data_IF_466713578174
#
_entry.id   IF_466713578174
#
_cell.length_a   1.000
_cell.length_b   1.000
_cell.length_c   1.000
_cell.angle_alpha   90.00
_cell.angle_beta   90.00
_cell.angle_gamma   90.00
#
_symmetry.space_group_name_H-M   'P 1'
#
loop_
_entity.id
_entity.type
_entity.pdbx_description
1 polymer ?
#
# COMPACT_ATOMS: atom_id res chain seq x y z
N UNK A 1 1.49 18.16 25.13
CA UNK A 1 1.62 17.30 25.57
C UNK A 1 2.62 16.84 27.36
N UNK A 2 2.21 16.04 28.03
CA UNK A 2 2.82 15.96 28.82
C UNK A 2 4.20 15.02 28.83
N UNK A 3 5.29 15.11 28.78
CA UNK A 3 6.76 14.45 28.44
C UNK A 3 6.09 12.96 29.25
N UNK A 4 5.66 12.25 30.62
CA UNK A 4 5.65 11.06 30.88
C UNK A 4 4.50 10.26 29.90
N UNK A 5 3.60 11.25 29.21
CA UNK A 5 2.91 10.58 28.19
C UNK A 5 3.63 9.81 26.69
N UNK A 6 4.11 10.81 26.36
CA UNK A 6 5.62 10.43 25.45
C UNK A 6 6.24 9.42 26.17
N UNK A 7 6.56 9.20 26.84
CA UNK A 7 7.21 8.35 27.26
C UNK A 7 6.72 6.75 27.51
N UNK A 8 5.40 6.69 27.83
CA UNK A 8 4.65 5.68 27.76
C UNK A 8 4.41 5.22 26.27
N UNK A 9 4.25 6.50 25.55
CA UNK A 9 3.95 5.98 23.98
C UNK A 9 5.21 4.85 23.71
N UNK A 10 5.87 5.83 23.86
CA UNK A 10 7.90 4.95 23.28
C UNK A 10 8.16 4.03 23.77
N UNK A 11 7.28 3.31 25.17
CA UNK A 11 7.46 1.99 26.06
C UNK A 11 6.66 1.21 25.02
N UNK A 12 4.87 1.69 24.44
CA UNK A 12 4.37 0.68 24.00
C UNK A 12 5.29 0.28 22.61
N UNK A 13 5.31 1.49 21.61
CA UNK A 13 6.29 1.25 20.69
C UNK A 13 7.13 0.33 20.44
N UNK A 14 8.31 0.46 21.54
CA UNK A 14 9.18 -0.49 21.88
C UNK A 14 8.51 -2.17 22.34
N UNK A 15 7.80 -2.19 23.31
CA UNK A 15 7.44 -3.62 23.37
C UNK A 15 6.75 -4.27 22.21
N UNK A 16 5.81 -3.29 21.27
CA UNK A 16 5.19 -3.92 20.37
C UNK A 16 6.23 -4.12 18.97
N UNK A 17 7.29 -3.40 18.52
CA UNK A 17 8.26 -4.05 17.47
C UNK A 17 9.12 -4.94 18.64
N UNK A 18 9.71 -5.21 19.37
CA UNK A 18 9.94 -6.21 19.72
C UNK A 18 9.55 -7.56 19.60
N UNK A 19 8.09 -7.92 19.59
CA UNK A 19 7.34 -8.98 19.27
C UNK A 19 6.94 -9.16 18.02
N UNK A 20 7.56 -8.07 17.13
CA UNK A 20 7.07 -8.08 15.80
C UNK A 20 7.88 -9.23 15.13
N UNK A 21 7.29 -9.79 14.14
CA UNK A 21 8.41 -11.05 13.02
C UNK A 21 9.07 -10.00 12.05
N UNK A 22 10.66 -10.74 12.22
CA UNK A 22 11.52 -10.28 11.33
C UNK A 22 12.14 -8.36 11.99
N UNK A 23 11.88 -8.07 13.10
CA UNK A 23 12.22 -6.79 13.68
C UNK A 23 11.38 -5.97 12.62
N UNK A 24 10.38 -5.81 12.51
CA UNK A 24 9.47 -4.83 11.21
C UNK A 24 9.05 -4.37 11.50
N UNK A 25 8.31 -2.86 11.64
CA UNK A 25 7.45 -2.14 12.15
C UNK A 25 6.08 -2.85 11.17
N UNK A 26 6.19 -2.96 9.93
CA UNK A 26 4.51 -3.81 9.55
C UNK A 26 4.22 -4.89 10.29
N UNK A 27 4.92 -5.51 10.72
CA UNK A 27 5.05 -6.96 11.11
C UNK A 27 4.40 -6.83 12.79
N UNK A 28 4.56 -5.46 13.05
CA UNK A 28 4.07 -5.62 14.31
C UNK A 28 2.54 -5.40 14.77
N UNK A 29 2.00 -5.75 15.73
CA UNK A 29 0.62 -5.95 16.31
C UNK A 29 0.30 -3.93 17.03
N UNK A 30 0.13 -3.81 15.74
CA UNK A 30 -0.79 -2.02 16.38
C UNK A 30 -1.68 -2.06 16.80
N UNK A 31 -2.64 -3.56 17.30
CA UNK A 31 -3.68 -3.39 17.78
C UNK A 31 -5.22 -2.64 16.64
N UNK A 32 -6.33 -3.24 17.57
CA UNK A 32 -7.68 -2.42 17.46
C UNK A 32 -7.94 -2.27 15.84
N UNK A 33 -7.82 -1.41 15.28
CA UNK A 33 -8.41 -0.91 13.65
C UNK A 33 -7.62 -1.49 12.95
N UNK A 34 -6.03 -0.93 13.11
CA UNK A 34 -5.15 -1.26 12.15
C UNK A 34 -5.19 -2.20 11.20
N UNK A 35 -5.44 -3.62 12.11
CA UNK A 35 -4.82 -4.62 11.08
C UNK A 35 -5.93 -4.50 10.01
N UNK A 36 -7.24 -4.63 10.39
CA UNK A 36 -8.23 -4.80 9.39
C UNK A 36 -8.17 -3.31 8.56
N UNK A 37 -7.84 -2.57 8.95
CA UNK A 37 -7.45 -1.06 8.12
C UNK A 37 -6.70 -1.54 6.97
N UNK A 38 -5.84 -2.21 7.52
CA UNK A 38 -4.49 -2.32 5.94
C UNK A 38 -4.45 -3.99 5.38
N UNK A 39 -5.29 -4.46 5.76
CA UNK A 39 -5.61 -5.94 5.24
C UNK A 39 -6.68 -5.21 4.01
N UNK A 40 -7.56 -4.00 4.66
CA UNK A 40 -8.54 -3.93 3.71
C UNK A 40 -8.47 -2.46 2.54
N UNK A 41 -7.10 -2.13 2.84
CA UNK A 41 -6.17 -0.88 1.89
C UNK A 41 -5.38 -1.58 0.41
N UNK A 42 -4.92 -2.91 1.12
CA UNK A 42 -4.04 -3.73 0.57
C UNK A 42 -4.96 -4.16 -0.93
N UNK A 43 -6.36 -4.73 0.10
CA UNK A 43 -7.40 -5.24 -1.28
C UNK A 43 -7.67 -4.30 -2.54
N UNK A 44 -7.92 -2.78 -1.58
CA UNK A 44 -8.27 -1.81 -2.84
C UNK A 44 -7.30 -1.44 -3.57
N UNK A 45 -5.96 -1.27 -3.01
CA UNK A 45 -4.70 -0.57 -3.71
C UNK A 45 -4.42 -1.41 -4.54
N UNK A 46 -4.83 -3.17 -4.92
CA UNK A 46 -4.30 -3.47 -5.95
C UNK A 46 -5.31 -3.26 -7.35
N UNK A 47 -6.59 -2.64 -6.99
CA UNK A 47 -7.67 -2.36 -8.03
C UNK A 47 -7.63 -0.90 -8.12
N UNK A 48 -7.11 0.11 -7.48
CA UNK A 48 -6.75 1.50 -7.29
C UNK A 48 -5.71 1.89 -8.66
N UNK A 49 -4.70 0.86 -8.05
CA UNK A 49 -3.13 0.80 -8.95
C UNK A 49 -3.39 0.44 -10.20
N UNK A 50 -4.63 -0.78 -9.94
CA UNK A 50 -4.92 -1.36 -11.49
C UNK A 50 -3.41 -2.14 -11.44
N UNK A 51 -3.27 -2.96 -10.37
CA UNK A 51 -1.88 -3.86 -10.53
C UNK A 51 -2.73 -5.53 -10.42
N UNK A 52 -2.05 -6.19 -10.67
CA UNK A 52 -3.05 -7.50 -10.93
C UNK A 52 -3.16 -8.46 -9.72
N UNK A 53 -4.18 -8.75 -9.55
CA UNK A 53 -4.27 -9.42 -7.71
C UNK A 53 -3.75 -10.68 -7.90
N UNK A 54 -2.38 -11.07 -8.11
CA UNK A 54 -1.81 -12.55 -8.05
C UNK A 54 -2.07 -13.40 -6.96
N UNK A 55 -2.60 -13.30 -6.16
CA UNK A 55 -3.27 -13.49 -4.99
C UNK A 55 -4.35 -14.78 -5.37
N UNK A 56 -5.36 -13.90 -5.88
CA UNK A 56 -7.00 -13.97 -6.45
C UNK A 56 -6.90 -15.21 -7.81
N UNK A 57 -5.90 -15.17 -8.88
CA UNK A 57 -5.66 -16.42 -9.82
C UNK A 57 -5.15 -17.97 -8.96
N UNK A 58 -4.73 -17.84 -7.82
CA UNK A 58 -4.06 -18.93 -7.00
C UNK A 58 -4.96 -19.95 -6.41
N UNK A 59 -6.41 -19.50 -6.19
CA UNK A 59 -6.89 -20.25 -5.08
C UNK A 59 -8.30 -20.88 -5.79
N UNK A 60 -8.55 -20.83 -7.42
CA UNK A 60 -9.74 -21.03 -8.05
C UNK A 60 -9.85 -22.41 -8.66
N UNK A 61 -8.82 -22.77 -8.83
CA UNK A 61 -8.92 -24.25 -9.87
C UNK A 61 -8.45 -25.40 -8.63
N UNK A 62 -9.41 -26.29 -8.41
CA UNK A 62 -8.96 -27.15 -7.64
C UNK A 62 -8.39 -28.51 -8.82
N UNK A 63 -7.43 -29.02 -8.49
CA UNK A 63 -6.76 -30.24 -9.46
C UNK A 63 -5.24 -29.42 -10.36
N UNK A 64 -5.08 -28.01 -10.42
CA UNK A 64 -4.31 -27.51 -10.94
C UNK A 64 -2.71 -27.35 -10.38
N UNK A 65 -1.82 -27.80 -10.61
CA UNK A 65 -0.70 -27.78 -10.29
C UNK A 65 0.13 -26.76 -9.88
N UNK A 66 1.14 -26.52 -9.15
CA UNK A 66 2.11 -24.90 -9.16
C UNK A 66 2.20 -24.66 -10.03
N UNK A 67 2.85 -25.84 -11.09
CA UNK A 67 3.69 -25.10 -12.31
C UNK A 67 2.62 -24.31 -12.92
N UNK A 68 1.48 -25.14 -13.44
CA UNK A 68 0.16 -24.42 -13.94
C UNK A 68 -0.04 -23.25 -13.81
N UNK A 69 -0.62 -23.02 -12.55
CA UNK A 69 -0.40 -21.84 -11.54
C UNK A 69 0.63 -20.92 -11.85
N UNK A 70 1.83 -20.93 -11.61
CA UNK A 70 3.09 -20.45 -11.67
C UNK A 70 3.02 -19.75 -13.53
N UNK A 71 2.44 -20.89 -14.30
CA UNK A 71 2.53 -20.14 -16.13
C UNK A 71 1.22 -19.46 -16.42
N UNK A 72 0.20 -19.88 -15.60
CA UNK A 72 -0.76 -19.05 -15.47
C UNK A 72 -0.51 -17.25 -15.15
N UNK A 73 -0.16 -17.31 -13.96
CA UNK A 73 0.21 -15.65 -13.30
C UNK A 73 0.49 -15.22 -14.26
N UNK A 74 1.84 -15.54 -15.14
CA UNK A 74 2.93 -15.36 -15.76
C UNK A 74 2.55 -14.66 -17.31
N UNK A 75 1.81 -15.91 -17.77
CA UNK A 75 1.01 -16.03 -19.02
C UNK A 75 -0.17 -14.89 -19.30
N UNK A 76 -0.74 -15.29 -18.36
CA UNK A 76 -2.10 -14.78 -18.49
C UNK A 76 -2.69 -13.83 -17.76
N UNK A 77 -2.17 -13.48 -17.49
CA UNK A 77 -2.35 -11.63 -16.82
C UNK A 77 -3.43 -10.82 -17.09
N UNK A 78 -4.52 -10.73 -16.68
CA UNK A 78 -5.74 -10.35 -17.04
C UNK A 78 -5.19 -8.74 -17.16
N UNK A 79 -5.83 -8.13 -18.31
CA UNK A 79 -5.59 -6.51 -18.27
C UNK A 79 -6.91 -6.19 -17.18
N UNK A 80 -6.77 -5.96 -16.31
CA UNK A 80 -7.11 -5.36 -15.11
C UNK A 80 -8.15 -3.94 -15.67
N UNK A 81 -9.47 -3.81 -16.24
CA UNK A 81 -9.58 -2.21 -16.65
C UNK A 81 -10.26 -1.43 -15.34
N UNK A 82 -9.31 -0.40 -15.36
CA UNK A 82 -9.10 0.10 -14.23
C UNK A 82 -11.05 0.74 -13.63
N UNK A 83 -11.90 -0.02 -13.41
CA UNK A 83 -13.18 1.06 -12.97
C UNK A 83 -13.29 1.64 -11.47
N UNK A 84 -12.29 0.64 -10.79
CA UNK A 84 -12.13 0.98 -9.74
C UNK A 84 -11.34 2.47 -9.75
N UNK A 85 -10.69 2.99 -10.89
CA UNK A 85 -10.10 4.22 -10.98
C UNK A 85 -10.46 5.31 -11.20
N UNK A 86 -11.87 4.69 -12.86
CA UNK A 86 -13.02 5.20 -13.07
C UNK A 86 -13.80 6.11 -11.94
N UNK A 87 -14.37 4.78 -11.41
CA UNK A 87 -15.54 5.43 -10.18
C UNK A 87 -15.01 6.44 -9.21
N UNK A 88 -13.54 6.94 -8.81
CA UNK A 88 -13.02 7.48 -8.14
C UNK A 88 -13.16 9.25 -9.01
N UNK A 89 -12.54 8.37 -10.05
CA UNK A 89 -12.75 9.55 -10.87
C UNK A 89 -13.87 10.40 -11.93
N UNK A 90 -15.01 9.67 -11.45
CA UNK A 90 -16.57 10.51 -11.79
C UNK A 90 -16.80 11.03 -10.25
N UNK A 91 -16.18 10.63 -8.95
CA UNK A 91 -16.49 11.23 -7.92
C UNK A 91 -16.04 12.70 -7.91
N UNK A 92 -15.10 12.36 -8.09
CA UNK A 92 -13.82 13.56 -7.75
C UNK A 92 -14.38 15.08 -8.86
N UNK A 93 -15.83 14.01 -10.05
CA UNK A 93 -16.00 15.38 -11.14
C UNK A 93 -16.88 16.34 -10.15
N UNK A 94 -17.30 16.13 -8.98
CA UNK A 94 -17.94 16.69 -8.31
C UNK A 94 -17.37 18.48 -8.41
N UNK A 95 -16.24 18.30 -8.17
CA UNK A 95 -15.41 19.35 -7.78
C UNK A 95 -15.27 20.08 -9.05
N UNK A 96 -15.50 19.41 -10.36
CA UNK A 96 -14.93 20.15 -11.33
C UNK A 96 -16.19 20.46 -12.33
N UNK A 97 -17.56 21.25 -11.31
CA UNK A 97 -18.52 21.47 -12.14
C UNK A 97 -18.88 22.78 -11.79
N UNK A 98 -19.26 23.44 -13.17
CA UNK A 98 -19.47 24.96 -13.44
C UNK A 98 -19.90 25.68 -11.84
N UNK A 99 -20.79 24.99 -11.42
CA UNK A 99 -21.21 26.07 -10.14
C UNK A 99 -20.83 25.30 -9.09
N UNK A 100 -19.55 25.21 -9.06
CA UNK A 100 -18.69 24.98 -7.59
C UNK A 100 -18.18 26.57 -7.15
N UNK A 101 -18.33 26.58 -6.54
CA UNK A 101 -17.43 28.13 -6.11
C UNK A 101 -17.51 27.85 -4.82
N UNK A 102 -16.16 27.99 -3.56
CA UNK A 102 -15.72 28.66 -2.53
C UNK A 102 -15.87 30.13 -2.25
N UNK A 103 -16.30 30.09 -1.43
CA UNK A 103 -16.32 31.68 -0.81
C UNK A 103 -15.53 31.90 0.43
N UNK A 104 -14.62 32.85 0.63
CA UNK A 104 -13.94 32.92 2.11
C UNK A 104 -14.41 34.08 2.65
N UNK A 105 -14.12 34.01 3.81
CA UNK A 105 -14.75 35.00 4.28
C UNK A 105 -13.73 35.74 4.94
N UNK A 106 -12.16 35.28 5.12
CA UNK A 106 -10.84 35.71 5.04
C UNK A 106 -9.82 35.65 3.69
N UNK A 107 -9.43 36.62 3.65
CA UNK A 107 -8.69 36.61 2.48
C UNK A 107 -7.08 36.34 2.56
N UNK A 108 -6.91 35.82 3.88
CA UNK A 108 -5.29 35.24 4.80
C UNK A 108 -6.16 33.74 4.41
N UNK A 109 -7.11 33.42 4.39
CA UNK A 109 -7.67 31.95 4.01
C UNK A 109 -7.92 31.53 2.66
N UNK A 110 -8.48 32.42 1.81
CA UNK A 110 -8.52 32.37 0.50
C UNK A 110 -7.01 32.19 -0.26
N UNK A 111 -5.76 33.10 -0.06
CA UNK A 111 -4.43 33.42 -0.36
C UNK A 111 -3.73 31.89 -0.22
N UNK A 112 -4.17 31.17 1.19
CA UNK A 112 -3.72 29.22 1.76
C UNK A 112 -4.37 28.85 1.03
N UNK A 113 -5.13 28.78 0.63
CA UNK A 113 -6.52 27.99 -0.74
C UNK A 113 -5.73 27.86 -2.12
N UNK A 114 -5.79 29.31 -2.70
CA UNK A 114 -5.50 29.65 -3.99
C UNK A 114 -4.08 29.52 -4.43
N UNK A 115 -3.22 30.03 -3.20
CA UNK A 115 -1.82 29.98 -3.77
C UNK A 115 -1.31 29.01 -3.65
N UNK A 116 0.07 28.54 -4.89
CA UNK A 116 0.91 27.56 -4.75
C UNK A 116 1.37 27.09 -3.49
N UNK A 117 1.77 26.27 -2.64
CA UNK A 117 2.19 25.47 -1.71
C UNK A 117 3.42 24.62 -2.08
N UNK A 118 4.34 24.65 -1.01
CA UNK A 118 5.86 24.09 -1.55
C UNK A 118 5.70 22.52 -2.34
N UNK A 119 4.46 21.71 -1.76
CA UNK A 119 4.09 20.00 -2.19
C UNK A 119 3.19 20.26 -3.32
N UNK A 120 1.95 21.24 -3.46
CA UNK A 120 1.10 21.04 -4.49
C UNK A 120 0.60 22.61 -5.32
N UNK A 121 0.23 22.48 -6.00
CA UNK A 121 -0.12 23.82 -7.08
C UNK A 121 -0.86 24.97 -6.15
N UNK A 122 -1.74 23.85 -5.13
CA UNK A 122 -2.87 25.19 -4.14
C UNK A 122 -2.77 24.03 -3.15
N UNK A 123 -3.27 24.26 -2.08
CA UNK A 123 -4.14 23.55 -1.00
C UNK A 123 -5.98 22.64 -1.58
N UNK A 124 -6.57 23.68 -2.69
CA UNK A 124 -7.62 23.20 -3.05
C UNK A 124 -7.06 22.20 -3.97
N UNK A 125 -6.23 22.59 -5.02
CA UNK A 125 -5.90 21.09 -5.51
C UNK A 125 -5.62 20.07 -5.39
N UNK A 126 -4.95 20.14 -3.84
CA UNK A 126 -4.92 18.78 -2.93
C UNK A 126 -6.51 18.21 -2.36
N UNK A 127 -7.41 18.73 -2.15
CA UNK A 127 -8.12 17.99 -1.69
C UNK A 127 -9.21 18.03 -2.83
N UNK A 128 -8.91 18.50 -3.96
CA UNK A 128 -9.58 18.23 -4.67
C UNK A 128 -9.36 16.45 -5.78
N UNK A 129 -7.84 16.98 -5.66
CA UNK A 129 -7.65 15.25 -6.06
C UNK A 129 -6.48 14.15 -5.32
N UNK A 130 -5.97 14.53 -4.40
CA UNK A 130 -5.48 13.65 -3.27
C UNK A 130 -6.67 13.33 -2.66
N UNK A 131 -6.52 14.29 -1.71
CA UNK A 131 -7.44 13.74 -0.56
C UNK A 131 -8.85 13.43 -0.85
N UNK A 132 -9.37 13.33 -1.98
CA UNK A 132 -10.57 12.56 -2.16
C UNK A 132 -10.02 11.26 -2.41
N UNK A 133 -9.36 10.87 -3.58
CA UNK A 133 -8.80 10.02 -3.78
C UNK A 133 -8.41 9.15 -2.19
N UNK A 134 -7.92 9.37 -1.81
CA UNK A 134 -7.27 8.75 -0.39
C UNK A 134 -8.50 8.35 0.53
N UNK A 135 -9.13 9.26 0.61
CA UNK A 135 -10.92 9.23 1.78
C UNK A 135 -11.74 8.09 1.29
N UNK A 136 -11.41 7.50 -0.46
CA UNK A 136 -12.12 6.75 -1.01
C UNK A 136 -11.79 5.03 -0.85
N UNK A 137 -9.91 5.09 -1.18
CA UNK A 137 -9.27 4.34 -1.04
C UNK A 137 -8.68 3.67 0.51
N UNK A 138 -8.50 4.51 1.06
CA UNK A 138 -8.31 4.60 2.75
C UNK A 138 -8.58 5.17 3.75
N UNK A 139 -10.23 4.82 3.52
CA UNK A 139 -10.92 6.17 4.98
C UNK A 139 -10.39 5.86 6.30
N UNK A 140 -9.19 5.74 6.66
CA UNK A 140 -8.87 4.94 7.72
C UNK A 140 -7.50 5.37 7.74
N UNK A 141 -6.41 5.93 6.92
CA UNK A 141 -5.71 7.17 6.56
C UNK A 141 -6.01 8.21 7.48
N UNK A 142 -5.01 8.97 7.83
CA UNK A 142 -5.23 10.31 8.47
C UNK A 142 -4.60 11.67 7.45
N UNK A 143 -5.61 12.25 7.87
CA UNK A 143 -5.35 14.15 7.30
C UNK A 143 -4.34 14.48 8.54
N UNK A 144 -3.22 15.34 7.86
CA UNK A 144 -2.90 16.07 9.02
C UNK A 144 -2.25 17.28 8.46
N UNK A 145 -2.00 18.39 9.34
CA UNK A 145 -1.32 19.84 8.68
C UNK A 145 -0.21 19.77 9.25
N UNK A 146 1.24 19.97 8.23
CA UNK A 146 2.09 19.89 8.80
C UNK A 146 2.82 21.21 8.34
N UNK A 147 4.02 21.03 8.77
CA UNK A 147 4.49 22.87 8.83
C UNK A 147 5.57 22.74 8.16
N UNK A 148 6.08 23.60 7.10
CA UNK A 148 7.34 23.62 5.96
C UNK A 148 8.66 24.15 6.91
N UNK A 149 9.05 23.46 7.64
CA UNK A 149 10.02 23.92 8.91
C UNK A 149 11.42 25.12 7.75
N UNK A 150 11.68 26.00 7.91
CA UNK A 150 12.95 25.96 6.99
C UNK A 150 14.08 25.70 7.85
N UNK A 151 14.79 25.10 7.81
CA UNK A 151 15.82 24.27 8.35
C UNK A 151 17.04 25.31 7.69
N UNK A 152 17.97 25.62 8.14
CA UNK A 152 19.78 26.22 8.41
C UNK A 152 20.68 25.30 8.80
N UNK A 153 21.67 25.30 8.87
CA UNK A 153 22.54 24.68 9.16
C UNK A 153 23.70 25.62 10.08
N UNK A 154 23.75 25.51 11.27
CA UNK A 154 24.83 26.24 11.83
C UNK A 154 26.29 26.14 11.53
N UNK A 155 26.87 26.92 11.82
CA UNK A 155 28.41 26.86 12.04
C UNK A 155 29.15 25.44 12.80
N UNK A 156 28.59 24.72 13.39
CA UNK A 156 28.78 23.51 14.45
C UNK A 156 28.03 22.35 13.51
N UNK A 157 27.08 22.86 12.18
CA UNK A 157 26.55 21.66 11.61
C UNK A 157 25.02 21.24 11.98
N UNK A 158 25.06 21.73 12.89
CA UNK A 158 23.33 21.16 13.40
C UNK A 158 22.53 21.81 12.58
N UNK A 159 21.39 21.10 12.30
CA UNK A 159 20.11 21.72 12.10
C UNK A 159 19.11 22.84 12.72
N UNK A 160 19.19 24.28 12.75
CA UNK A 160 18.23 24.58 13.92
C UNK A 160 17.32 25.26 12.19
N UNK A 161 15.93 25.58 13.00
CA UNK A 161 14.56 26.51 12.49
C UNK A 161 15.09 27.90 12.11
N UNK A 162 14.90 28.05 10.88
CA UNK A 162 15.37 29.41 10.02
C UNK A 162 14.41 30.75 10.60
N UNK A 163 14.42 31.09 12.28
CA UNK A 163 13.11 31.57 11.96
C UNK A 163 12.84 33.27 11.26
N UNK A 164 13.91 33.64 10.21
CA UNK A 164 13.93 34.39 9.28
C UNK A 164 13.10 34.44 8.20
N UNK A 165 12.16 33.02 8.38
CA UNK A 165 11.31 32.81 7.18
C UNK A 165 10.46 32.49 7.69
N UNK A 166 9.18 32.72 6.73
CA UNK A 166 8.10 32.36 7.04
C UNK A 166 7.63 30.88 7.18
N UNK A 167 6.98 30.16 8.54
CA UNK A 167 6.45 28.82 8.41
C UNK A 167 5.06 28.67 7.62
N UNK A 168 5.20 28.04 7.05
CA UNK A 168 4.02 27.55 6.06
C UNK A 168 3.42 26.28 6.55
N UNK A 169 1.88 26.36 6.30
CA UNK A 169 1.60 24.94 6.84
C UNK A 169 1.01 24.59 5.44
N UNK A 170 1.09 23.21 5.52
CA UNK A 170 0.61 22.46 4.25
C UNK A 170 -0.47 21.15 4.78
N UNK A 171 -0.93 20.71 4.26
CA UNK A 171 -2.11 19.66 4.03
C UNK A 171 -1.26 18.54 3.83
N UNK A 172 -1.14 17.21 4.71
CA UNK A 172 -0.41 15.77 4.41
C UNK A 172 -1.34 14.72 4.81
N UNK A 173 -1.59 13.83 3.76
CA UNK A 173 -2.27 12.81 4.24
C UNK A 173 -1.33 11.41 4.51
N UNK A 174 -1.54 10.21 5.74
CA UNK A 174 -0.91 9.34 5.96
C UNK A 174 -1.59 8.11 5.50
N UNK A 175 -1.45 7.15 4.87
CA UNK A 175 -2.09 5.79 4.87
C UNK A 175 -2.10 5.29 5.94
N UNK A 176 -3.14 4.41 6.32
CA UNK A 176 -3.59 3.48 7.41
C UNK A 176 -2.03 3.11 7.48
N UNK A 177 -1.13 2.45 6.62
CA UNK A 177 -0.01 1.78 6.79
C UNK A 177 0.83 2.17 7.92
N UNK A 178 0.81 3.90 7.78
CA UNK A 178 1.73 4.56 8.74
C UNK A 178 1.19 5.09 9.52
N UNK A 179 -0.21 4.96 9.86
CA UNK A 179 -0.55 5.46 11.09
C UNK A 179 -0.45 4.35 12.17
N UNK A 180 0.48 4.39 12.97
CA UNK A 180 0.59 3.54 13.96
C UNK A 180 -0.23 3.45 15.48
N UNK A 181 -0.98 5.24 15.85
CA UNK A 181 -1.95 4.71 16.94
C UNK A 181 -2.67 6.30 16.77
N UNK A 182 -3.69 6.35 16.62
CA UNK A 182 -4.34 7.50 16.61
C UNK A 182 -5.38 7.33 17.94
N UNK A 183 -5.66 8.35 18.48
CA UNK A 183 -6.76 9.10 19.30
C UNK A 183 -6.96 10.54 19.18
N UNK A 184 -8.58 10.32 18.93
CA UNK A 184 -9.12 11.39 18.67
C UNK A 184 -9.02 12.75 19.23
N UNK A 185 -8.62 13.58 18.98
CA UNK A 185 -8.27 14.64 19.61
C UNK A 185 -7.25 15.22 20.49
N UNK A 186 -6.61 13.84 20.82
CA UNK A 186 -5.05 13.96 21.70
C UNK A 186 -3.83 14.06 20.98
N UNK A 187 -4.00 12.84 20.16
CA UNK A 187 -2.25 12.71 19.57
C UNK A 187 -2.82 11.19 18.06
N UNK A 188 -1.62 12.26 17.48
CA UNK A 188 -1.92 10.38 16.76
C UNK A 188 -0.07 9.95 15.76
N UNK A 189 0.40 8.95 16.25
CA UNK A 189 1.55 8.58 16.03
C UNK A 189 1.91 8.04 14.71
N UNK A 190 2.66 8.65 13.82
CA UNK A 190 2.95 8.59 12.28
C UNK A 190 4.08 7.98 12.14
N UNK A 191 4.32 7.01 11.35
CA UNK A 191 5.70 6.62 10.62
C UNK A 191 6.25 7.49 9.44
N UNK A 192 7.22 7.81 9.58
CA UNK A 192 7.70 8.50 8.89
C UNK A 192 8.65 7.27 7.47
N UNK A 193 9.04 8.36 6.10
CA UNK A 193 9.74 7.97 5.07
C UNK A 193 11.24 8.08 5.37
N UNK A 194 11.40 9.19 6.53
CA UNK A 194 13.08 9.23 6.81
C UNK A 194 13.43 8.43 7.40
N UNK A 195 14.73 8.16 7.28
CA UNK A 195 15.59 7.14 8.12
C UNK A 195 16.37 7.84 8.86
N UNK A 196 16.27 7.02 9.76
CA UNK A 196 17.27 7.43 11.20
C UNK A 196 18.82 6.49 11.06
N UNK A 197 20.29 7.04 11.24
CA UNK A 197 21.04 5.81 11.27
C UNK A 197 21.46 5.41 12.55
N UNK A 198 21.19 4.16 12.72
CA UNK A 198 21.43 3.10 13.81
C UNK A 198 22.85 2.16 13.28
N UNK A 199 23.47 2.13 14.74
CA UNK A 199 25.02 1.51 14.56
C UNK A 199 24.48 0.11 14.89
N UNK A 200 25.06 -0.96 14.18
CA UNK A 200 25.54 -2.45 14.69
C UNK A 200 26.53 -2.62 15.31
N UNK A 201 26.25 -3.76 16.09
CA UNK A 201 27.27 -3.79 16.73
C UNK A 201 28.54 -4.42 15.98
N UNK A 202 29.32 -4.11 15.02
CA UNK A 202 30.27 -4.76 14.30
C UNK A 202 30.81 -3.43 13.28
N UNK A 203 30.27 -2.48 13.64
CA UNK A 203 30.49 -0.90 12.79
C UNK A 203 29.59 -1.02 11.80
N UNK A 204 28.77 -1.59 11.61
CA UNK A 204 27.52 -1.51 10.36
C UNK A 204 26.86 -0.67 10.82
N UNK A 205 26.05 0.27 9.89
CA UNK A 205 25.49 1.58 9.98
C UNK A 205 24.06 1.01 9.29
N UNK A 206 23.01 0.66 9.54
CA UNK A 206 21.84 0.51 9.04
C UNK A 206 20.15 1.60 9.17
N UNK A 207 19.55 1.34 8.68
CA UNK A 207 18.09 2.48 8.74
C UNK A 207 17.74 2.10 9.87
N UNK A 208 17.36 3.16 10.84
CA UNK A 208 16.53 3.03 11.84
C UNK A 208 15.33 3.89 11.57
N UNK A 209 14.20 3.91 12.23
CA UNK A 209 12.58 3.94 12.16
C UNK A 209 13.04 5.85 12.47
N UNK A 210 12.19 6.53 11.74
CA UNK A 210 11.76 8.11 12.44
C UNK A 210 10.17 7.80 12.23
N UNK A 211 9.45 8.64 13.63
CA UNK A 211 7.93 8.66 13.41
C UNK A 211 7.81 10.16 14.17
N UNK A 212 6.56 10.77 13.93
CA UNK A 212 6.22 12.08 14.06
C UNK A 212 4.85 12.10 15.02
N UNK A 213 4.97 12.37 16.29
CA UNK A 213 3.85 12.21 17.37
C UNK A 213 3.38 13.69 17.12
N UNK A 214 2.15 13.90 16.57
CA UNK A 214 1.43 14.94 16.46
C UNK A 214 0.64 15.27 17.62
N UNK A 215 0.52 16.27 18.61
CA UNK A 215 -0.37 16.66 19.92
C UNK A 215 -0.88 17.87 19.61
N UNK A 216 -1.71 18.14 20.85
CA UNK A 216 -2.28 19.95 20.72
C UNK A 216 -1.77 20.74 20.49
N UNK A 217 -0.81 21.04 20.99
CA UNK A 217 0.09 21.94 20.74
C UNK A 217 1.65 22.27 20.47
N UNK A 218 2.12 20.27 19.74
CA UNK A 218 3.27 20.30 19.63
C UNK A 218 3.45 18.84 18.83
N UNK A 219 4.68 19.22 17.88
CA UNK A 219 4.74 17.63 16.98
C UNK A 219 6.29 17.56 17.66
N UNK A 220 6.36 15.85 18.07
CA UNK A 220 7.32 15.34 17.97
C UNK A 220 8.15 14.54 17.54
N UNK A 221 9.37 14.82 16.92
CA UNK A 221 9.95 13.84 16.81
C UNK A 221 11.02 13.03 17.20
N UNK A 222 10.62 11.63 17.17
CA UNK A 222 10.78 10.30 17.35
C UNK A 222 12.17 9.48 16.79
N UNK A 223 13.10 9.44 17.23
CA UNK A 223 14.33 8.81 16.32
C UNK A 223 14.90 7.62 16.87
N UNK A 224 14.70 6.55 16.32
CA UNK A 224 15.56 5.23 16.44
C UNK A 224 16.77 5.20 16.95
N UNK A 225 17.59 5.13 17.97
CA UNK A 225 18.42 5.47 18.64
C UNK A 225 19.13 3.75 18.71
N UNK A 226 21.10 4.27 18.91
CA UNK A 226 21.59 2.88 19.43
C UNK A 226 21.49 1.71 18.34
N UNK A 227 21.47 0.33 18.69
CA UNK A 227 21.23 -0.54 17.37
C UNK A 227 19.80 -1.34 17.00
N UNK A 228 19.72 -1.83 15.88
CA UNK A 228 18.15 -1.49 15.12
C UNK A 228 17.55 -2.88 16.21
N UNK A 229 18.01 -4.01 16.78
CA UNK A 229 17.33 -4.82 18.05
C UNK A 229 17.26 -4.01 19.24
N UNK A 230 17.67 -3.10 19.78
CA UNK A 230 17.33 -2.60 20.96
C UNK A 230 16.30 -1.69 21.10
N UNK A 231 15.59 -1.17 20.05
CA UNK A 231 14.37 -0.25 20.09
C UNK A 231 14.16 0.49 21.22
N UNK A 232 15.27 1.27 20.84
CA UNK A 232 15.51 2.51 22.07
C UNK A 232 15.34 3.57 21.02
N UNK A 233 14.10 4.83 21.90
CA UNK A 233 13.92 5.65 20.81
C UNK A 233 14.40 6.93 22.02
N UNK A 234 14.70 8.44 21.13
CA UNK A 234 14.50 9.23 21.64
C UNK A 234 13.51 10.77 21.14
N UNK A 235 12.77 11.11 22.49
CA UNK A 235 12.10 11.80 21.66
C UNK A 235 11.99 13.21 21.45
N UNK A 236 12.18 14.27 21.06
CA UNK A 236 12.25 15.85 20.64
C UNK A 236 11.35 16.50 20.65
N UNK A 237 10.73 17.21 21.43
CA UNK A 237 10.07 18.64 20.08
C UNK A 237 10.70 19.01 19.02
N UNK A 238 9.94 18.74 17.92
CA UNK A 238 10.28 19.02 16.79
C UNK A 238 9.59 20.83 16.54
N UNK A 239 8.42 21.07 16.72
CA UNK A 239 7.76 22.37 16.53
C UNK A 239 6.67 22.08 17.57
N UNK A 240 6.55 23.87 18.20
CA UNK A 240 5.46 24.34 18.87
C UNK A 240 4.40 25.25 18.17
N UNK A 241 3.34 24.63 17.90
CA UNK A 241 1.92 25.42 16.94
C UNK A 241 1.12 26.32 18.00
N UNK A 242 1.26 25.68 18.98
CA UNK A 242 -0.07 26.72 20.03
C UNK A 242 -1.75 26.64 19.49
N UNK A 243 -2.03 25.66 18.56
CA UNK A 243 -3.31 25.52 17.88
C UNK A 243 -4.50 25.50 19.00
N UNK A 244 -4.13 24.58 20.32
CA UNK A 244 -4.91 24.26 21.22
C UNK A 244 -5.81 22.75 20.84
N UNK A 245 -5.62 22.19 19.85
CA UNK A 245 -6.04 20.98 19.45
C UNK A 245 -5.66 20.51 18.34
N UNK A 246 -5.70 19.22 17.65
CA UNK A 246 -4.55 17.97 17.55
C UNK A 246 -5.35 18.54 16.09
N UNK A 247 -3.75 18.84 15.27
CA UNK A 247 -3.85 19.10 13.91
C UNK A 247 -4.12 17.75 12.38
N UNK A 248 -4.66 16.78 13.46
CA UNK A 248 -4.69 15.57 12.42
C UNK A 248 -6.45 15.06 12.50
N UNK A 249 -6.87 14.70 11.51
CA UNK A 249 -8.06 14.11 11.45
C UNK A 249 -8.28 12.39 10.40
N UNK A 250 -9.11 11.86 11.15
CA UNK A 250 -8.97 10.79 10.16
C UNK A 250 -10.27 11.01 8.87
N UNK A 251 -9.61 10.32 7.32
CA UNK A 251 -10.68 10.31 6.64
C UNK A 251 -11.91 10.49 6.53
N UNK A 252 -12.39 9.08 7.34
CA UNK A 252 -13.76 8.85 7.77
C UNK A 252 -14.28 8.59 6.63
N UNK A 253 -14.69 7.08 6.43
CA UNK A 253 -15.16 6.31 5.14
C UNK A 253 -17.08 5.92 5.74
N UNK A 254 -17.44 4.82 5.31
CA UNK A 254 -18.75 4.42 5.73
C UNK A 254 -18.21 3.53 7.61
N UNK A 255 -18.63 4.05 8.32
CA UNK A 255 -18.32 3.16 9.60
C UNK A 255 -19.38 1.68 9.80
N UNK A 256 -18.44 0.64 9.97
CA UNK A 256 -18.93 -0.30 10.17
C UNK A 256 -18.66 -1.27 10.95
N UNK A 257 -17.60 -0.98 11.77
CA UNK A 257 -17.32 -1.76 13.56
C UNK A 257 -16.69 -0.96 14.14
N UNK A 258 -16.83 -1.26 15.50
CA UNK A 258 -16.11 -0.53 16.64
C UNK A 258 -15.13 -2.01 17.12
N UNK A 259 -13.58 -1.76 17.00
CA UNK A 259 -12.68 -2.38 17.28
C UNK A 259 -11.95 -2.06 18.69
N UNK A 260 -11.94 -2.28 19.70
CA UNK A 260 -11.39 -1.99 20.91
C UNK A 260 -11.27 -0.47 21.11
N UNK A 261 -12.89 -0.03 20.94
CA UNK A 261 -13.24 1.35 21.35
C UNK A 261 -12.85 2.46 20.11
N UNK A 262 -12.19 2.27 18.61
CA UNK A 262 -12.06 2.55 17.75
C UNK A 262 -12.92 2.81 16.35
N UNK A 263 -13.31 3.25 16.02
CA UNK A 263 -14.25 3.39 15.02
C UNK A 263 -13.25 2.77 13.74
N UNK A 264 -13.75 1.27 12.74
CA UNK A 264 -13.20 1.20 11.18
C UNK A 264 -14.14 1.92 10.80
N UNK A 265 -13.68 2.46 9.75
CA UNK A 265 -14.43 2.95 8.43
C UNK A 265 -13.88 2.01 7.28
N UNK A 266 -14.97 1.77 6.63
CA UNK A 266 -15.00 1.17 5.05
C UNK A 266 -14.45 2.04 3.72
N UNK A 267 -14.21 1.70 2.83
CA UNK A 267 -14.53 2.50 1.71
C UNK A 267 -15.84 2.49 0.87
N UNK A 268 -15.76 3.28 0.50
CA UNK A 268 -17.55 4.03 0.22
C UNK A 268 -18.07 2.72 -1.11
N UNK A 269 -16.63 2.47 -1.81
CA UNK A 269 -17.02 1.43 -3.07
C UNK A 269 -16.56 -0.40 -1.96
N UNK A 270 -16.58 -0.35 -0.77
CA UNK A 270 -15.91 -2.10 -0.31
C UNK A 270 -17.23 -3.02 -1.18
N UNK A 271 -18.17 -2.63 -0.93
CA UNK A 271 -19.07 -3.75 -1.70
C UNK A 271 -19.06 -3.92 -2.91
N UNK A 272 -18.48 -3.59 -3.76
CA UNK A 272 -17.98 -3.88 -5.63
C UNK A 272 -16.58 -4.21 -5.32
N UNK A 273 -16.00 -4.53 -4.24
CA UNK A 273 -14.63 -5.70 -4.26
C UNK A 273 -14.65 -6.81 -4.70
N UNK A 274 -15.76 -7.63 -3.97
CA UNK A 274 -16.44 -8.99 -4.48
C UNK A 274 -16.53 -9.40 -5.94
N UNK A 275 -17.24 -8.08 -6.52
CA UNK A 275 -17.21 -8.44 -8.25
C UNK A 275 -16.56 -7.66 -9.17
N UNK A 276 -15.22 -6.56 -8.70
CA UNK A 276 -14.09 -7.09 -9.05
C UNK A 276 -12.80 -7.24 -9.16
N UNK A 277 -13.24 -8.49 -8.19
CA UNK A 277 -12.38 -10.02 -7.83
C UNK A 277 -12.85 -11.02 -8.60
N UNK A 278 -14.02 -11.27 -8.81
CA UNK A 278 -14.51 -12.16 -9.38
C UNK A 278 -14.80 -11.65 -11.09
N UNK A 279 -14.22 -10.85 -11.81
CA UNK A 279 -14.24 -10.16 -13.13
C UNK A 279 -13.08 -10.26 -13.29
N UNK A 280 -11.91 -10.28 -12.56
CA UNK A 280 -10.60 -10.42 -12.70
C UNK A 280 -10.40 -12.21 -12.35
N UNK A 281 -10.75 -13.13 -12.19
CA UNK A 281 -11.02 -13.91 -12.11
C UNK A 281 -11.99 -14.67 -13.35
N UNK A 282 -12.46 -14.09 -13.83
CA UNK A 282 -13.17 -14.63 -14.70
C UNK A 282 -12.87 -14.17 -16.13
N UNK A 283 -11.64 -13.19 -16.19
CA UNK A 283 -11.08 -12.47 -17.29
C UNK A 283 -9.88 -13.47 -17.42
N UNK A 284 -9.35 -13.96 -16.38
CA UNK A 284 -7.77 -14.81 -16.26
C UNK A 284 -8.20 -15.98 -16.85
N UNK A 285 -9.73 -16.90 -16.60
CA UNK A 285 -9.89 -17.92 -16.68
C UNK A 285 -10.31 -17.71 -18.80
N UNK A 286 -11.04 -16.81 -19.22
CA UNK A 286 -11.34 -16.80 -20.54
C UNK A 286 -10.04 -16.36 -21.03
N UNK A 287 -8.92 -16.05 -21.09
CA UNK A 287 -7.54 -15.85 -21.57
C UNK A 287 -7.10 -17.05 -21.32
N UNK A 288 -7.48 -17.69 -20.45
CA UNK A 288 -6.39 -19.30 -20.83
C UNK A 288 -7.50 -19.85 -21.65
N UNK A 289 -8.74 -19.89 -21.48
CA UNK A 289 -9.67 -20.78 -22.79
C UNK A 289 -9.31 -20.16 -23.90
N UNK A 290 -9.32 -18.98 -24.23
CA UNK A 290 -8.92 -18.35 -25.51
C UNK A 290 -7.80 -18.99 -25.95
N UNK A 291 -6.94 -19.27 -25.39
CA UNK A 291 -5.21 -19.15 -25.75
C UNK A 291 -5.21 -21.04 -26.02
N UNK A 292 -5.94 -22.20 -24.99
CA UNK A 292 -5.94 -22.97 -25.29
C UNK A 292 -6.75 -23.42 -26.84
N UNK A 293 -7.85 -22.81 -26.98
CA UNK A 293 -8.41 -22.64 -28.20
C UNK A 293 -7.99 -22.49 -29.31
N UNK A 294 -7.09 -21.59 -29.41
CA UNK A 294 -6.53 -20.62 -30.32
C UNK A 294 -5.28 -21.18 -31.29
N UNK A 295 -4.46 -21.93 -29.99
CA UNK A 295 -3.46 -22.75 -30.32
C UNK A 295 -3.83 -24.15 -29.88
N UNK A 296 -4.75 -24.94 -30.90
CA UNK A 296 -4.75 -26.17 -30.08
C UNK A 296 -3.66 -26.66 -30.25
N UNK A 297 -3.23 -27.39 -28.74
CA UNK A 297 -1.93 -28.50 -29.05
C UNK A 297 -2.20 -29.44 -29.47
N UNK A 298 -1.34 -30.21 -30.76
CA UNK A 298 -1.64 -31.26 -31.23
C UNK A 298 -1.42 -32.07 -30.26
N UNK A 299 -2.40 -32.67 -29.53
CA UNK A 299 -2.33 -33.90 -29.29
C UNK A 299 -1.95 -34.89 -30.05
N UNK A 300 -0.82 -34.95 -30.40
CA UNK A 300 -0.48 -36.35 -30.95
C UNK A 300 -0.85 -37.34 -30.07
N UNK A 301 -1.38 -38.11 -30.31
CA UNK A 301 -1.74 -39.44 -29.87
C UNK A 301 -0.76 -40.63 -30.17
N UNK A 302 0.71 -40.85 -29.91
CA UNK A 302 1.30 -41.84 -30.08
C UNK A 302 0.58 -42.54 -30.38
N UNK A 303 -0.09 -43.56 -31.39
CA UNK A 303 -0.56 -44.85 -31.59
C UNK A 303 0.46 -45.43 -31.41
N UNK A 304 0.80 -46.34 -30.56
CA UNK A 304 1.81 -47.25 -30.09
C UNK A 304 0.62 -48.22 -31.08
N UNK A 305 1.76 -48.82 -31.77
CA UNK A 305 1.43 -49.56 -33.10
C UNK A 305 1.76 -50.80 -32.33
N UNK A 306 0.62 -51.69 -32.32
CA UNK A 306 0.71 -52.98 -31.51
C UNK A 306 1.25 -53.81 -32.65
N UNK A 307 1.72 -53.79 -33.41
CA UNK A 307 2.62 -54.77 -33.82
C UNK A 307 4.05 -54.63 -33.47
N UNK A 308 4.00 -56.41 -32.86
CA UNK A 308 5.91 -56.64 -32.50
C UNK A 308 6.38 -56.40 -33.07
N UNK A 309 8.12 -55.94 -32.57
CA UNK A 309 9.14 -55.33 -32.72
C UNK A 309 8.76 -53.66 -33.61
N UNK A 310 7.69 -53.20 -33.29
CA UNK A 310 7.53 -51.83 -34.30
C UNK A 310 8.00 -50.73 -33.55
N UNK A 311 8.83 -49.73 -33.38
CA UNK A 311 9.43 -48.69 -32.84
C UNK A 311 9.16 -47.56 -33.60
N UNK A 312 8.19 -46.48 -33.51
CA UNK A 312 7.42 -44.95 -34.06
C UNK A 312 7.33 -45.72 -35.39
N UNK A 313 6.62 -46.54 -36.15
CA UNK A 313 6.21 -46.77 -37.42
C UNK A 313 7.47 -47.44 -37.79
N UNK A 314 8.49 -47.59 -37.26
CA UNK A 314 9.48 -48.72 -37.98
C UNK A 314 9.81 -50.20 -37.37
N UNK A 315 10.39 -51.24 -38.11
CA UNK A 315 10.40 -52.42 -37.59
C UNK A 315 11.96 -52.67 -38.46
N UNK A 316 12.62 -53.32 -37.43
CA UNK A 316 13.99 -53.87 -37.79
C UNK A 316 13.75 -55.29 -38.38
N UNK A 317 14.70 -55.20 -39.70
CA UNK A 317 14.37 -56.62 -40.41
C UNK A 317 15.57 -57.25 -40.43
N UNK A 318 15.61 -58.66 -39.07
CA UNK A 318 17.10 -59.39 -38.93
C UNK A 318 17.70 -59.47 -40.22
N UNK A 319 17.09 -60.34 -41.41
CA UNK A 319 17.72 -60.78 -43.03
C UNK A 319 18.14 -59.68 -43.40
N UNK A 320 18.27 -58.03 -43.79
CA UNK A 320 19.21 -57.47 -44.50
C UNK A 320 19.99 -56.26 -43.01
N UNK A 321 19.40 -56.66 -41.71
CA UNK A 321 19.84 -55.83 -40.70
C UNK A 321 19.40 -54.18 -40.87
N UNK A 322 18.27 -53.93 -41.76
CA UNK A 322 17.88 -52.54 -41.99
C UNK A 322 16.36 -52.54 -40.91
N UNK A 323 16.38 -51.26 -40.92
CA UNK A 323 14.61 -50.12 -40.46
C UNK A 323 13.58 -50.15 -41.53
N UNK A 324 12.94 -51.09 -42.00
CA UNK A 324 11.65 -50.57 -42.89
C UNK A 324 10.64 -49.72 -42.14
N UNK A 325 9.69 -49.33 -43.02
CA UNK A 325 8.67 -49.40 -42.38
C UNK A 325 7.61 -50.11 -41.84
N UNK A 326 7.06 -49.73 -41.01
CA UNK A 326 6.16 -50.97 -40.62
C UNK A 326 4.53 -50.96 -41.11
N UNK A 327 4.56 -52.27 -41.59
CA UNK A 327 3.51 -52.41 -42.35
C UNK A 327 1.80 -52.53 -42.40
N UNK A 328 2.28 -52.41 -40.56
CA UNK A 328 0.76 -52.26 -39.71
C UNK A 328 0.04 -50.57 -39.14
N UNK A 329 1.22 -49.59 -39.46
CA UNK A 329 1.24 -48.64 -38.86
C UNK A 329 1.68 -47.51 -40.10
N UNK A 330 2.11 -47.61 -41.10
CA UNK A 330 3.06 -47.32 -42.86
C UNK A 330 3.63 -46.19 -42.28
N UNK A 331 4.45 -46.69 -41.25
CA UNK A 331 5.39 -45.69 -40.68
C UNK A 331 5.08 -44.50 -39.99
#
# INVERSE_FOLDING_TARGET
MEESKVIDILKEVSSKLKTAKKNDYEQADWGGVYKKAKEHYEEIEVHACGEFPTKLIGSNFPNETDVEKDYRRKSFQPTTKPYWKKAVKRLNRIWAEQNFSIEFNDETAKKYFTEETPLYVNTFAFFRSIATQSKINDPNGVLVVDFDLPVKQTSEGDFVIDDSKEISPYPSIYDCDDVLMFEEGDFTLLMSEEKSVVEFGNGKVNDGYVMYLYATNEIWRIVQVGKKVDWKFEAKVYYTHDLGYLPAWKLKGTPEDVINGAIYYESFFAGALPHLNEAVIIHSTNKGVRNKVSFPTRVYYEQKCNADGCNNGKVFNESDSSWGNCSKCNG
#
